data_IF_853177556453
#
_entry.id   IF_853177556453
#
_cell.length_a   1.000
_cell.length_b   1.000
_cell.length_c   1.000
_cell.angle_alpha   90.00
_cell.angle_beta   90.00
_cell.angle_gamma   90.00
#
_symmetry.space_group_name_H-M   'P 1'
#
loop_
_entity.id
_entity.type
_entity.pdbx_description
1 polymer ?
#
# COMPACT_ATOMS: atom_id res chain seq x y z
N UNK A 1 26.15 9.88 9.68
CA UNK A 1 24.76 10.30 10.08
C UNK A 1 24.08 8.88 9.13
N UNK A 2 22.92 8.83 9.93
CA UNK A 2 21.85 8.09 9.55
C UNK A 2 20.87 8.80 8.21
N UNK A 3 21.00 8.46 6.88
CA UNK A 3 20.18 8.88 5.87
C UNK A 3 18.78 9.47 6.11
N UNK A 4 18.16 10.44 6.05
CA UNK A 4 17.07 10.68 6.46
C UNK A 4 16.06 9.05 6.02
N UNK A 5 15.11 8.83 6.94
CA UNK A 5 14.04 7.74 6.15
C UNK A 5 13.33 8.17 5.08
N UNK A 6 13.10 7.18 4.14
CA UNK A 6 12.06 7.87 2.73
C UNK A 6 10.58 7.81 3.47
N UNK A 7 10.16 8.89 3.11
CA UNK A 7 8.43 9.06 3.37
C UNK A 7 7.47 8.57 2.15
N UNK A 8 6.74 8.21 2.30
CA UNK A 8 5.89 8.12 1.16
C UNK A 8 4.29 8.48 1.29
N UNK A 9 4.12 9.25 0.09
CA UNK A 9 2.41 9.65 0.33
C UNK A 9 1.53 10.15 1.72
N UNK A 10 2.00 10.98 2.39
CA UNK A 10 1.51 11.35 3.62
C UNK A 10 0.51 12.07 3.24
N UNK A 11 -0.84 11.48 3.79
CA UNK A 11 -2.63 11.12 3.68
C UNK A 11 -2.71 12.51 4.83
N UNK A 12 -3.32 13.94 4.45
CA UNK A 12 -3.94 14.67 5.20
C UNK A 12 -5.15 13.87 5.43
N UNK A 13 -5.76 14.39 7.04
CA UNK A 13 -7.75 14.00 7.17
C UNK A 13 -8.64 15.08 6.79
N UNK A 14 -7.83 15.88 6.47
CA UNK A 14 -8.36 17.55 6.79
C UNK A 14 -8.17 18.76 7.81
N UNK A 15 -8.41 19.31 7.68
CA UNK A 15 -8.63 20.21 8.73
C UNK A 15 -9.53 19.89 10.41
N UNK A 16 -10.57 19.48 10.06
CA UNK A 16 -11.53 19.14 10.59
C UNK A 16 -10.95 17.79 12.03
N UNK A 17 -10.36 16.99 11.39
CA UNK A 17 -9.93 15.40 11.73
C UNK A 17 -8.45 16.31 12.59
N UNK A 18 -7.47 17.04 12.11
CA UNK A 18 -6.40 17.51 12.20
C UNK A 18 -5.71 16.23 12.38
N UNK A 19 -5.62 15.12 11.52
CA UNK A 19 -4.05 14.13 11.41
C UNK A 19 -3.73 14.16 10.06
N UNK A 20 -2.60 14.16 9.87
CA UNK A 20 -1.88 13.59 8.74
C UNK A 20 -0.69 11.92 9.41
N UNK A 21 -0.88 10.92 8.38
CA UNK A 21 -0.92 10.03 8.15
C UNK A 21 0.13 9.30 7.59
N UNK A 22 1.91 8.89 7.90
CA UNK A 22 3.09 9.00 7.03
C UNK A 22 3.37 8.07 7.51
N UNK A 23 3.77 7.43 6.39
CA UNK A 23 4.56 6.12 5.87
C UNK A 23 5.94 6.21 5.74
N UNK A 24 6.47 5.73 6.65
CA UNK A 24 8.25 5.79 6.48
C UNK A 24 9.01 4.65 5.90
N UNK A 25 10.30 4.13 5.45
CA UNK A 25 10.80 3.08 5.23
C UNK A 25 10.05 1.93 4.35
N UNK A 26 10.00 2.38 2.92
CA UNK A 26 9.63 1.78 1.98
C UNK A 26 10.86 0.69 2.02
N UNK A 27 10.34 -0.65 1.71
CA UNK A 27 10.95 -1.89 1.25
C UNK A 27 11.55 -2.62 2.71
N UNK A 28 11.49 -1.98 3.82
CA UNK A 28 12.14 -2.42 5.12
C UNK A 28 12.15 -1.10 6.12
N UNK A 29 12.20 -2.55 7.55
CA UNK A 29 12.25 -1.10 8.62
C UNK A 29 11.39 -0.30 9.02
N UNK A 30 10.08 -0.63 8.30
CA UNK A 30 8.60 0.69 8.28
C UNK A 30 8.70 1.00 9.66
N UNK A 31 8.01 2.41 9.47
CA UNK A 31 7.68 3.08 10.79
C UNK A 31 6.11 3.75 9.96
N UNK A 32 5.07 3.62 10.76
CA UNK A 32 3.80 4.10 10.97
C UNK A 32 3.63 5.33 11.66
N UNK A 33 3.38 6.79 10.71
CA UNK A 33 3.33 7.88 12.24
C UNK A 33 2.02 8.56 11.89
N UNK A 34 1.72 8.87 12.99
CA UNK A 34 0.09 9.77 13.22
C UNK A 34 0.28 10.63 13.86
N UNK A 35 0.41 12.00 12.97
CA UNK A 35 0.86 13.53 13.07
C UNK A 35 -0.42 14.06 13.55
N UNK A 36 -0.09 15.20 14.16
CA UNK A 36 -1.29 16.86 14.46
C UNK A 36 -0.97 17.16 13.46
N UNK A 37 -1.67 17.42 12.82
CA UNK A 37 -1.51 18.61 11.22
C UNK A 37 -1.40 20.00 11.54
N UNK A 38 -1.40 20.25 12.89
CA UNK A 38 -1.63 21.98 12.85
C UNK A 38 0.07 22.12 13.70
N UNK A 39 0.18 21.29 14.15
CA UNK A 39 1.48 21.19 14.80
C UNK A 39 2.39 21.09 13.82
N UNK A 40 2.29 19.83 12.64
CA UNK A 40 2.95 19.58 11.83
C UNK A 40 3.32 21.11 10.74
N UNK A 41 2.66 21.61 10.52
CA UNK A 41 2.32 22.70 10.08
C UNK A 41 3.24 24.19 10.46
N UNK A 42 3.13 24.19 12.45
CA UNK A 42 3.51 25.23 12.82
C UNK A 42 4.28 25.60 13.85
N UNK A 43 4.88 24.10 14.39
CA UNK A 43 5.54 24.30 14.83
C UNK A 43 7.26 24.05 14.76
N UNK A 44 7.85 24.21 13.82
CA UNK A 44 8.84 24.57 13.21
C UNK A 44 9.28 25.86 13.05
N UNK A 45 10.22 26.03 13.95
CA UNK A 45 11.04 27.18 13.61
C UNK A 45 11.86 27.68 12.52
N UNK A 46 12.68 26.28 12.11
CA UNK A 46 13.09 26.47 10.95
C UNK A 46 12.85 25.07 9.85
N UNK A 47 11.66 25.05 9.26
CA UNK A 47 11.34 23.95 8.40
C UNK A 47 12.60 23.36 7.94
N UNK A 48 13.60 24.11 7.06
CA UNK A 48 14.68 23.57 6.05
C UNK A 48 15.60 22.59 7.13
N UNK A 49 15.24 23.53 8.80
CA UNK A 49 16.57 22.20 9.43
C UNK A 49 16.21 22.15 10.53
N UNK A 50 14.90 21.27 10.57
CA UNK A 50 14.05 21.20 12.00
C UNK A 50 15.09 20.27 12.88
N UNK A 51 14.89 20.59 14.27
CA UNK A 51 15.64 19.77 15.22
C UNK A 51 15.27 18.05 14.96
N UNK A 52 15.29 17.37 16.09
CA UNK A 52 14.71 16.19 17.04
C UNK A 52 13.78 16.08 17.00
N UNK A 53 13.44 17.51 18.21
CA UNK A 53 12.10 17.65 18.83
C UNK A 53 11.60 18.20 18.22
N UNK A 54 11.44 19.07 17.00
CA UNK A 54 10.50 19.62 16.52
C UNK A 54 9.94 18.71 15.47
N UNK A 55 10.63 17.72 14.81
CA UNK A 55 10.55 16.50 13.98
C UNK A 55 9.48 15.64 15.22
N UNK A 56 9.21 15.41 16.16
CA UNK A 56 8.54 14.83 17.00
C UNK A 56 7.48 15.39 17.22
N UNK A 57 7.54 16.89 18.14
CA UNK A 57 6.70 17.23 18.31
C UNK A 57 5.08 17.43 17.89
N UNK A 58 4.82 16.97 17.00
CA UNK A 58 3.83 16.91 15.97
C UNK A 58 3.44 15.44 16.07
N UNK A 59 3.84 14.43 16.80
CA UNK A 59 3.92 12.99 17.04
C UNK A 59 2.67 12.92 18.22
N UNK A 60 1.56 12.30 17.25
CA UNK A 60 0.39 11.24 18.17
C UNK A 60 0.41 10.25 18.40
N UNK A 61 1.00 9.61 17.39
CA UNK A 61 1.53 8.05 17.71
C UNK A 61 2.23 7.29 16.93
N UNK A 62 2.67 6.45 17.05
CA UNK A 62 3.56 5.24 15.79
C UNK A 62 3.59 3.96 15.87
N UNK A 63 3.41 3.34 14.90
CA UNK A 63 3.71 1.98 14.95
C UNK A 63 5.06 1.39 14.22
N UNK A 64 6.02 0.76 15.10
CA UNK A 64 7.52 0.43 14.25
C UNK A 64 7.07 -1.40 13.74
N UNK A 65 7.26 -1.65 12.31
CA UNK A 65 6.64 -2.73 11.50
C UNK A 65 8.04 -3.48 11.82
N UNK A 66 7.38 -4.84 11.37
CA UNK A 66 8.52 -5.82 11.24
C UNK A 66 9.72 -5.56 10.47
N UNK A 67 11.25 -5.73 10.79
CA UNK A 67 11.97 -4.86 9.71
C UNK A 67 12.03 -5.53 8.49
N UNK A 68 11.45 -7.12 7.84
CA UNK A 68 10.66 -6.84 6.92
C UNK A 68 10.09 -6.22 6.10
N UNK A 69 9.36 -5.93 6.84
CA UNK A 69 8.27 -5.20 6.03
C UNK A 69 8.43 -3.28 6.17
N UNK A 70 7.96 -2.76 5.43
CA UNK A 70 8.44 -1.36 5.01
C UNK A 70 7.10 -0.27 4.95
N UNK A 71 6.65 0.16 4.88
CA UNK A 71 5.47 1.15 5.25
C UNK A 71 5.69 2.16 3.91
N UNK A 72 4.60 1.65 2.71
CA UNK A 72 4.13 2.93 1.64
C UNK A 72 2.97 3.24 1.42
N UNK A 73 1.95 3.46 2.03
CA UNK A 73 0.60 4.10 1.79
C UNK A 73 0.30 3.69 3.33
N UNK A 74 -0.55 4.78 4.10
CA UNK A 74 -0.99 4.76 5.29
C UNK A 74 -2.52 5.77 5.02
N UNK A 75 -3.62 4.79 4.73
CA UNK A 75 -4.88 5.36 4.30
C UNK A 75 -5.73 5.38 5.42
N UNK A 76 -6.10 6.49 6.16
CA UNK A 76 -7.06 6.08 7.27
C UNK A 76 -8.57 6.19 6.55
N UNK A 77 -9.57 5.24 7.70
CA UNK A 77 -11.04 5.07 7.48
C UNK A 77 -11.36 5.24 8.71
N UNK A 78 -12.57 6.50 8.89
CA UNK A 78 -13.29 6.43 10.10
C UNK A 78 -14.68 5.67 10.25
N UNK A 79 -15.27 5.78 11.58
CA UNK A 79 -16.24 5.79 11.81
C UNK A 79 -16.52 3.86 11.02
N UNK A 80 -15.38 3.09 11.07
CA UNK A 80 -16.03 1.58 9.94
C UNK A 80 -16.95 1.15 10.85
N UNK A 81 -18.28 0.36 10.27
CA UNK A 81 -18.91 -0.17 11.00
C UNK A 81 -17.94 -1.81 11.32
N UNK A 82 -18.03 -2.37 12.77
CA UNK A 82 -18.10 -3.67 13.19
C UNK A 82 -19.25 -4.54 13.25
N UNK A 83 -19.67 -5.36 12.23
CA UNK A 83 -20.45 -5.82 12.39
C UNK A 83 -20.78 -6.84 13.06
N UNK A 84 -20.02 -7.53 13.68
CA UNK A 84 -20.42 -8.49 15.21
C UNK A 84 -20.37 -8.13 16.19
N UNK A 85 -20.31 -6.28 16.35
CA UNK A 85 -20.49 -5.43 17.51
C UNK A 85 -21.35 -4.44 17.83
N UNK A 86 -22.49 -4.77 17.07
CA UNK A 86 -23.70 -3.89 17.08
C UNK A 86 -24.97 -3.62 18.02
N UNK A 87 -24.48 -4.99 18.51
CA UNK A 87 -25.40 -5.43 19.55
C UNK A 87 -24.57 -5.15 21.17
N UNK A 88 -23.52 -5.11 20.94
CA UNK A 88 -22.38 -4.32 22.22
C UNK A 88 -22.65 -2.81 22.66
N UNK A 89 -22.01 -2.32 23.81
CA UNK A 89 -22.52 -0.61 24.19
C UNK A 89 -21.43 -0.03 24.03
N UNK A 90 -20.15 -0.43 22.96
CA UNK A 90 -18.83 0.22 23.08
C UNK A 90 -18.28 -0.54 21.64
N UNK A 91 -16.96 0.29 20.86
CA UNK A 91 -16.88 -0.42 19.84
C UNK A 91 -17.68 -0.83 18.64
N UNK A 92 -19.11 -0.31 18.66
CA UNK A 92 -19.40 -0.13 17.30
C UNK A 92 -18.90 -0.44 16.04
N UNK A 93 -18.25 1.14 15.96
CA UNK A 93 -16.75 1.54 14.45
C UNK A 93 -15.60 1.57 15.55
N UNK A 94 -15.11 1.43 14.34
CA UNK A 94 -13.27 1.61 14.57
C UNK A 94 -13.07 2.76 13.65
N UNK A 95 -12.12 3.38 13.94
CA UNK A 95 -10.92 3.87 13.11
C UNK A 95 -10.12 2.76 12.72
N UNK A 96 -9.85 2.43 11.43
CA UNK A 96 -8.64 2.12 10.68
C UNK A 96 -7.91 2.40 9.79
N UNK A 97 -7.01 2.00 10.33
CA UNK A 97 -5.84 2.93 9.31
C UNK A 97 -4.91 1.42 7.74
N UNK A 98 -5.08 1.36 6.54
CA UNK A 98 -4.97 0.55 5.26
C UNK A 98 -3.51 0.60 5.26
N UNK A 99 -2.38 -0.02 5.49
CA UNK A 99 -1.36 0.10 4.96
C UNK A 99 -0.89 -1.08 3.95
N UNK A 100 -0.25 -0.18 3.16
CA UNK A 100 0.68 -1.27 2.15
C UNK A 100 1.81 -1.25 2.12
N UNK A 101 2.66 -2.51 2.45
CA UNK A 101 4.07 -2.38 2.39
C UNK A 101 4.36 -2.73 1.13
N UNK A 102 5.46 -1.78 0.91
CA UNK A 102 6.06 -2.16 -0.52
C UNK A 102 7.34 -3.32 -0.60
N UNK A 103 6.85 -3.87 -1.43
CA UNK A 103 7.94 -4.92 -2.12
C UNK A 103 9.10 -3.92 -2.73
N UNK A 104 10.58 -3.78 -1.90
CA UNK A 104 11.53 -2.80 -2.56
C UNK A 104 12.20 -3.99 -3.38
N UNK A 105 12.02 -5.18 -3.60
CA UNK A 105 13.31 -5.82 -3.90
C UNK A 105 12.79 -6.83 -5.59
N UNK A 106 14.16 -7.32 -5.80
CA UNK A 106 14.03 -7.55 -7.48
C UNK A 106 13.47 -8.52 -8.05
N UNK A 107 13.99 -8.86 -9.18
CA UNK A 107 13.34 -9.97 -10.17
C UNK A 107 13.25 -11.68 -9.56
N UNK A 108 12.15 -12.30 -9.30
CA UNK A 108 12.29 -13.44 -9.37
C UNK A 108 12.14 -13.58 -7.51
N UNK A 109 11.18 -12.38 -6.91
CA UNK A 109 12.18 -12.73 -5.16
C UNK A 109 12.81 -12.65 -4.95
N UNK A 110 14.12 -11.77 -5.60
CA UNK A 110 15.02 -12.27 -5.34
C UNK A 110 16.12 -10.76 -5.72
N UNK A 111 17.56 -10.57 -5.08
CA UNK A 111 17.94 -11.00 -3.56
C UNK A 111 17.40 -10.21 -2.71
N UNK A 112 17.05 -10.70 -1.48
CA UNK A 112 16.69 -9.91 -0.08
C UNK A 112 17.57 -9.14 0.06
N UNK A 113 17.81 -8.27 1.42
CA UNK A 113 18.67 -8.22 1.63
C UNK A 113 20.12 -8.64 2.24
N UNK A 114 19.93 -9.83 2.66
CA UNK A 114 20.65 -10.78 2.68
C UNK A 114 20.78 -11.73 1.79
N UNK A 115 21.05 -11.85 0.49
CA UNK A 115 21.08 -12.35 -0.29
C UNK A 115 20.16 -13.38 -0.97
N UNK A 116 18.98 -13.73 0.01
CA UNK A 116 18.57 -14.72 0.23
C UNK A 116 16.89 -14.45 -0.31
N UNK A 117 16.43 -15.26 -0.26
CA UNK A 117 15.14 -15.52 -0.64
C UNK A 117 13.88 -14.34 0.40
N UNK A 118 13.43 -13.21 -0.14
CA UNK A 118 12.80 -12.39 0.97
C UNK A 118 11.56 -12.90 1.37
N UNK A 119 11.21 -12.45 3.21
CA UNK A 119 9.83 -12.54 3.00
C UNK A 119 8.66 -11.71 2.34
N UNK A 120 7.55 -12.22 1.76
CA UNK A 120 6.65 -11.44 1.18
C UNK A 120 6.41 -10.03 1.83
N UNK A 121 5.94 -8.95 1.60
CA UNK A 121 5.58 -7.78 1.83
C UNK A 121 3.76 -7.98 1.50
N UNK A 122 3.40 -7.40 3.29
CA UNK A 122 2.28 -7.24 3.12
C UNK A 122 1.27 -6.10 3.12
N UNK A 123 -0.13 -6.49 2.80
CA UNK A 123 -0.76 -5.17 3.66
C UNK A 123 -1.50 -5.70 4.93
N UNK A 124 -1.38 -4.76 5.66
CA UNK A 124 -1.93 -4.45 7.20
C UNK A 124 -3.40 -3.87 7.53
N UNK A 125 -4.12 -3.91 8.35
CA UNK A 125 -4.88 -2.99 9.00
C UNK A 125 -4.78 -2.77 10.68
N UNK A 126 -4.41 -1.50 11.11
CA UNK A 126 -4.80 -1.21 11.92
C UNK A 126 -5.52 -0.73 12.57
N UNK A 127 -5.73 -0.83 13.76
CA UNK A 127 -6.80 -0.41 14.71
C UNK A 127 -6.31 1.40 15.28
N UNK A 128 -7.25 2.54 14.80
CA UNK A 128 -6.26 3.45 15.36
C UNK A 128 -7.23 4.19 15.67
N UNK A 129 -8.35 3.57 16.17
CA UNK A 129 -9.54 4.10 17.44
C UNK A 129 -9.19 5.24 18.65
N UNK A 130 -8.36 4.39 19.30
CA UNK A 130 -7.16 5.05 20.01
C UNK A 130 -5.63 5.47 19.31
N UNK A 131 -5.68 6.77 18.79
CA UNK A 131 -4.46 7.08 18.49
C UNK A 131 -3.38 7.51 18.50
N UNK A 132 -2.71 7.54 19.59
CA UNK A 132 -1.22 7.33 20.61
C UNK A 132 -0.97 5.66 20.53
N UNK A 133 -1.83 4.70 20.53
CA UNK A 133 -1.48 3.74 20.66
C UNK A 133 -2.19 2.75 19.58
N UNK A 134 -2.12 2.65 18.27
CA UNK A 134 -2.17 1.96 17.12
C UNK A 134 -2.21 0.39 17.23
N UNK A 135 -3.13 -0.18 17.15
CA UNK A 135 -3.06 -1.53 17.08
C UNK A 135 -3.18 -2.14 16.13
N UNK A 136 -2.23 -3.52 15.76
CA UNK A 136 -2.62 -4.65 14.84
C UNK A 136 -3.76 -5.68 14.51
N UNK A 137 -4.62 -5.48 13.42
CA UNK A 137 -6.22 -6.05 13.25
C UNK A 137 -5.78 -7.76 12.55
N UNK A 138 -5.30 -7.31 11.19
CA UNK A 138 -5.02 -8.31 10.39
C UNK A 138 -4.17 -8.10 9.02
N UNK A 139 -3.52 -8.92 8.33
CA UNK A 139 -2.62 -9.04 7.67
C UNK A 139 -3.24 -9.59 6.34
N UNK A 140 -2.84 -8.91 5.04
CA UNK A 140 -3.65 -9.80 3.85
C UNK A 140 -1.98 -9.90 2.82
N UNK A 141 -2.26 -11.04 2.05
CA UNK A 141 -1.26 -10.96 1.05
C UNK A 141 -2.07 -12.22 -0.06
N UNK A 142 -1.34 -11.65 -1.10
CA UNK A 142 -1.37 -12.66 -2.36
C UNK A 142 -0.44 -13.74 -2.71
N UNK A 143 -0.75 -15.31 -2.42
CA UNK A 143 -0.46 -16.18 -2.40
C UNK A 143 1.01 -16.19 -3.49
N UNK A 144 1.84 -17.18 -3.68
CA UNK A 144 2.44 -17.29 -4.97
C UNK A 144 1.97 -17.79 -5.97
N UNK A 145 1.54 -18.72 -5.57
CA UNK A 145 1.16 -19.85 -6.52
C UNK A 145 -0.99 -19.67 -6.19
N UNK A 146 -1.57 -19.77 -6.73
CA UNK A 146 -1.27 -20.77 -8.87
C UNK A 146 -0.36 -19.50 -9.42
N UNK A 147 0.01 -18.59 -9.21
CA UNK A 147 0.43 -17.86 -10.34
C UNK A 147 1.84 -17.90 -10.62
N UNK A 148 2.46 -19.20 -9.73
CA UNK A 148 4.55 -18.67 -10.29
C UNK A 148 4.56 -17.05 -10.41
N UNK A 149 4.11 -16.43 -9.16
CA UNK A 149 4.41 -14.80 -9.13
C UNK A 149 6.29 -14.63 -9.38
N UNK A 150 6.97 -15.82 -8.39
CA UNK A 150 8.04 -15.39 -8.39
C UNK A 150 9.25 -15.96 -9.85
N UNK A 151 8.33 -17.13 -10.42
CA UNK A 151 8.93 -17.79 -11.53
C UNK A 151 8.90 -17.18 -12.54
N UNK A 152 7.29 -16.01 -12.76
CA UNK A 152 7.30 -15.36 -14.21
C UNK A 152 8.15 -14.28 -14.34
N UNK A 153 9.03 -13.96 -12.95
CA UNK A 153 10.06 -12.93 -12.99
C UNK A 153 9.19 -11.59 -12.87
N UNK A 154 9.90 -10.56 -12.69
CA UNK A 154 8.93 -9.14 -11.98
C UNK A 154 9.76 -9.23 -9.98
N UNK A 155 9.23 -7.61 -9.73
CA UNK A 155 8.53 -7.39 -8.20
C UNK A 155 7.67 -8.49 -8.20
N UNK A 156 7.60 -9.20 -7.27
CA UNK A 156 5.99 -9.73 -6.69
C UNK A 156 5.81 -9.18 -4.82
N UNK A 157 4.51 -8.87 -4.80
CA UNK A 157 4.21 -8.00 -3.40
C UNK A 157 3.55 -6.83 -3.66
N UNK A 158 3.05 -6.54 -2.17
CA UNK A 158 2.57 -5.22 -2.27
C UNK A 158 3.30 -3.86 -2.77
N UNK A 159 2.94 -3.13 -3.33
CA UNK A 159 3.35 -2.09 -3.46
C UNK A 159 2.47 -0.61 -3.02
N UNK A 160 1.47 -0.27 -3.45
CA UNK A 160 0.33 0.80 -2.84
C UNK A 160 -0.88 0.31 -3.17
N UNK A 161 -1.93 1.56 -2.13
CA UNK A 161 -2.75 1.27 -2.32
C UNK A 161 -3.89 2.64 -2.28
N UNK A 162 -4.68 2.12 -2.94
CA UNK A 162 -5.64 3.61 -3.01
C UNK A 162 -5.99 4.79 -1.84
N UNK A 163 -5.79 6.08 -2.78
CA UNK A 163 -5.55 7.15 -1.43
C UNK A 163 -6.82 8.20 -1.62
N UNK A 164 -7.86 8.04 -2.86
CA UNK A 164 -8.79 8.52 -2.34
C UNK A 164 -9.94 8.64 -2.04
N UNK A 165 -10.54 9.23 -1.25
CA UNK A 165 -11.84 8.75 -0.56
C UNK A 165 -12.91 9.09 -1.55
N UNK A 166 -13.30 7.53 -1.73
CA UNK A 166 -14.24 6.73 -2.90
C UNK A 166 -15.89 6.64 -1.85
N UNK A 167 -16.86 7.79 -1.01
CA UNK A 167 -17.83 7.54 -0.26
C UNK A 167 -18.50 5.85 -0.54
N UNK A 168 -18.93 5.06 -1.57
CA UNK A 168 -18.94 3.84 -1.93
C UNK A 168 -18.01 2.55 -1.53
N UNK A 169 -17.23 3.14 -1.64
CA UNK A 169 -16.01 1.53 -1.38
C UNK A 169 -15.75 1.64 0.19
N UNK A 170 -15.73 3.52 1.08
CA UNK A 170 -15.03 3.54 2.05
C UNK A 170 -15.65 2.73 2.94
N UNK A 171 -14.94 1.88 3.86
CA UNK A 171 -14.98 0.99 4.75
C UNK A 171 -15.18 -0.18 4.41
N UNK A 172 -15.77 -0.46 3.40
CA UNK A 172 -16.13 -1.73 2.48
C UNK A 172 -15.15 -2.49 1.74
N UNK A 173 -14.50 -1.48 1.45
CA UNK A 173 -13.31 -2.02 0.12
C UNK A 173 -11.94 -1.30 0.40
N UNK A 174 -10.92 -2.17 0.20
CA UNK A 174 -9.28 -1.77 0.05
C UNK A 174 -8.80 -2.28 -1.06
N UNK A 175 -8.23 -1.21 -1.95
CA UNK A 175 -7.50 -1.99 -3.08
C UNK A 175 -7.05 -1.29 -3.81
N UNK A 176 -5.73 -2.80 -3.65
CA UNK A 176 -4.11 -2.54 -3.58
C UNK A 176 -3.50 -2.49 -4.92
N UNK A 177 -2.23 -2.15 -5.46
CA UNK A 177 -1.17 -2.99 -6.44
C UNK A 177 -0.16 -3.52 -5.83
N UNK A 178 -0.24 -4.94 -6.66
CA UNK A 178 0.78 -5.93 -6.39
C UNK A 178 1.81 -6.14 -7.02
N UNK A 179 2.54 -5.43 -7.80
CA UNK A 179 3.51 -5.43 -9.11
C UNK A 179 2.37 -6.73 -10.18
N UNK A 180 3.71 -7.56 -10.33
CA UNK A 180 3.27 -8.91 -11.26
C UNK A 180 1.85 -9.24 -10.67
N UNK A 181 1.41 -8.91 -10.00
CA UNK A 181 0.14 -9.82 -9.57
C UNK A 181 -1.30 -8.95 -9.37
N UNK A 182 -0.81 -7.68 -10.06
CA UNK A 182 -2.33 -6.90 -10.25
C UNK A 182 -2.74 -5.80 -9.39
N UNK A 183 -3.90 -5.69 -9.31
CA UNK A 183 -4.58 -5.09 -8.77
C UNK A 183 -5.52 -5.92 -7.77
N UNK A 184 -5.83 -5.69 -6.96
CA UNK A 184 -6.80 -6.70 -5.90
C UNK A 184 -7.50 -5.63 -5.09
N UNK A 185 -8.60 -6.14 -4.19
CA UNK A 185 -9.63 -5.73 -3.57
C UNK A 185 -9.72 -6.57 -2.32
N UNK A 186 -10.13 -6.03 -1.22
CA UNK A 186 -9.97 -6.89 0.27
C UNK A 186 -10.99 -6.35 1.20
N UNK A 187 -11.84 -7.30 1.83
CA UNK A 187 -12.61 -6.72 2.96
C UNK A 187 -12.57 -7.73 4.30
N UNK A 188 -12.86 -7.05 5.29
CA UNK A 188 -13.25 -7.16 6.57
C UNK A 188 -12.12 -7.06 8.01
N UNK A 189 -12.46 -6.29 8.64
CA UNK A 189 -10.65 -5.80 9.60
C UNK A 189 -10.32 -6.99 10.40
N UNK A 190 -11.36 -7.83 10.60
CA UNK A 190 -10.66 -9.12 11.09
C UNK A 190 -11.11 -9.95 10.44
N UNK A 191 -11.03 -10.51 8.97
CA UNK A 191 -11.27 -11.62 8.28
C UNK A 191 -10.76 -11.11 7.06
N UNK A 192 -9.90 -10.36 6.77
CA UNK A 192 -9.82 -10.17 5.60
C UNK A 192 -9.56 -10.83 4.17
N UNK A 193 -10.34 -10.27 3.44
CA UNK A 193 -10.86 -11.70 2.13
C UNK A 193 -10.67 -10.85 0.99
N UNK A 194 -9.98 -11.30 0.11
CA UNK A 194 -10.08 -11.04 -1.36
C UNK A 194 -11.26 -11.46 -2.25
N UNK A 195 -11.82 -10.36 -3.06
CA UNK A 195 -12.93 -10.12 -3.40
C UNK A 195 -13.24 -10.05 -4.79
N UNK A 196 -12.29 -9.52 -5.21
CA UNK A 196 -11.52 -9.38 -6.96
C UNK A 196 -10.07 -9.15 -7.22
N UNK A 197 -9.98 -9.43 -8.44
CA UNK A 197 -8.57 -9.08 -8.35
C UNK A 197 -8.34 -8.91 -10.30
N UNK A 198 -7.34 -8.01 -11.06
CA UNK A 198 -7.23 -7.61 -12.12
C UNK A 198 -5.72 -8.04 -12.63
N UNK A 199 -5.30 -9.01 -13.55
CA UNK A 199 -4.14 -8.90 -13.86
C UNK A 199 -4.21 -8.68 -15.06
N UNK A 200 -3.28 -7.51 -15.58
CA UNK A 200 -3.08 -7.19 -17.36
C UNK A 200 -2.44 -8.40 -17.81
N UNK A 201 -2.43 -8.58 -18.98
CA UNK A 201 -1.32 -9.32 -19.49
C UNK A 201 -0.58 -8.35 -20.63
N UNK A 202 0.68 -8.97 -20.30
CA UNK A 202 2.21 -8.28 -20.92
C UNK A 202 1.46 -7.81 -22.83
N UNK A 203 1.58 -6.76 -22.82
CA UNK A 203 1.65 -6.59 -24.15
C UNK A 203 2.68 -5.86 -25.58
N UNK A 204 2.65 -5.68 -26.49
CA UNK A 204 4.38 -5.33 -27.07
C UNK A 204 4.75 -4.17 -26.59
N UNK A 205 4.00 -3.59 -25.91
CA UNK A 205 5.00 -2.07 -25.32
C UNK A 205 5.32 -2.51 -23.61
N UNK A 206 5.37 -3.80 -23.33
CA UNK A 206 5.65 -4.34 -22.21
C UNK A 206 7.31 -3.96 -22.11
N UNK A 207 7.82 -3.83 -21.69
CA UNK A 207 9.53 -3.34 -21.26
C UNK A 207 9.66 -4.58 -20.79
N UNK A 208 11.11 -4.76 -20.87
CA UNK A 208 12.07 -6.34 -20.01
C UNK A 208 12.52 -5.73 -18.73
N UNK A 209 11.89 -6.78 -18.01
CA UNK A 209 12.62 -6.43 -16.25
C UNK A 209 13.26 -7.21 -16.35
N UNK A 210 14.79 -6.57 -15.50
CA UNK A 210 16.07 -7.61 -15.61
C UNK A 210 16.51 -7.98 -13.87
N UNK A 211 17.48 -8.10 -13.78
CA UNK A 211 18.02 -8.97 -12.61
C UNK A 211 18.58 -7.38 -11.90
N UNK A 212 18.69 -5.89 -12.89
CA UNK A 212 18.50 -5.02 -11.60
C UNK A 212 17.46 -4.84 -11.19
N UNK A 213 16.32 -5.55 -11.19
CA UNK A 213 15.34 -5.01 -10.59
C UNK A 213 14.26 -3.78 -11.49
N UNK A 214 14.56 -3.63 -12.43
CA UNK A 214 13.85 -2.40 -13.43
C UNK A 214 13.42 -2.33 -14.39
N UNK A 215 12.39 -2.08 -15.35
CA UNK A 215 11.85 -2.34 -16.95
C UNK A 215 12.88 -1.58 -17.70
N UNK A 216 13.17 -2.75 -18.62
CA UNK A 216 13.89 -1.48 -19.51
C UNK A 216 13.19 -1.32 -20.76
N UNK A 217 13.23 -0.21 -21.30
CA UNK A 217 12.96 0.09 -22.76
C UNK A 217 13.56 -0.82 -24.08
N UNK A 218 12.52 -1.25 -25.24
CA UNK A 218 13.64 -2.16 -26.47
C UNK A 218 14.93 -1.28 -26.97
N UNK A 219 15.34 -1.84 -26.86
CA UNK A 219 17.01 -1.28 -27.21
C UNK A 219 18.06 -1.00 -26.35
N UNK A 220 17.65 -1.37 -24.89
CA UNK A 220 18.26 -0.92 -23.86
C UNK A 220 19.33 -2.07 -23.72
N UNK A 221 20.96 -1.90 -23.93
CA UNK A 221 21.71 -2.83 -23.95
C UNK A 221 21.89 -3.91 -22.70
N UNK A 222 20.95 -3.65 -21.53
CA UNK A 222 21.07 -4.33 -20.40
C UNK A 222 20.43 -5.40 -20.46
N UNK A 223 19.25 -5.19 -21.73
CA UNK A 223 18.55 -6.29 -21.73
C UNK A 223 19.26 -7.56 -22.59
N UNK A 224 18.94 -8.75 -21.29
CA UNK A 224 19.65 -9.90 -21.97
C UNK A 224 18.96 -10.98 -21.83
N UNK A 225 19.04 -12.38 -22.77
CA UNK A 225 18.02 -13.51 -22.68
C UNK A 225 17.10 -13.95 -20.95
N UNK A 226 17.96 -13.26 -19.92
CA UNK A 226 17.51 -13.86 -18.58
C UNK A 226 16.24 -12.88 -17.81
N UNK A 227 16.07 -11.22 -19.26
CA UNK A 227 15.03 -10.36 -18.27
C UNK A 227 13.94 -11.35 -19.11
N UNK A 228 13.14 -10.87 -18.23
CA UNK A 228 11.70 -11.38 -18.87
C UNK A 228 10.22 -9.79 -19.14
N UNK A 229 9.35 -10.12 -19.76
CA UNK A 229 8.35 -9.36 -20.29
C UNK A 229 7.04 -9.65 -19.42
N UNK A 230 7.35 -8.80 -17.89
CA UNK A 230 6.21 -8.76 -16.97
C UNK A 230 5.46 -7.87 -16.86
N UNK A 231 4.12 -7.88 -16.51
CA UNK A 231 3.92 -6.55 -16.23
C UNK A 231 4.19 -6.26 -14.22
N UNK A 232 4.19 -4.68 -13.92
CA UNK A 232 4.69 -4.18 -12.62
C UNK A 232 3.33 -3.36 -12.45
N UNK A 233 2.52 -3.54 -11.98
CA UNK A 233 1.04 -2.58 -11.60
C UNK A 233 1.83 -1.65 -10.74
N UNK A 234 1.87 -0.54 -10.69
CA UNK A 234 2.47 0.57 -9.74
C UNK A 234 1.56 1.03 -8.39
N UNK A 235 0.51 1.98 -9.48
CA UNK A 235 -0.16 2.66 -8.71
C UNK A 235 -1.86 2.17 -9.33
N UNK A 236 -2.56 2.41 -7.81
CA UNK A 236 -4.01 2.03 -8.51
C UNK A 236 -4.73 3.41 -7.78
N UNK A 237 -5.58 3.53 -8.09
CA UNK A 237 -6.32 5.25 -7.85
C UNK A 237 -8.24 4.47 -8.25
N UNK A 238 -8.87 4.84 -7.51
CA UNK A 238 -10.45 5.75 -7.29
C UNK A 238 -10.87 6.98 -7.76
N UNK A 239 -11.92 6.71 -8.92
CA UNK A 239 -12.39 8.17 -9.46
C UNK A 239 -14.18 8.16 -8.64
N UNK A 240 -14.93 9.10 -8.58
CA UNK A 240 -16.17 9.55 -8.11
C UNK A 240 -17.05 9.03 -9.36
N UNK A 241 -16.78 8.44 -9.98
CA UNK A 241 -17.59 6.87 -11.01
C UNK A 241 -17.85 6.13 -10.66
N UNK A 242 -16.62 5.50 -9.68
CA UNK A 242 -16.49 4.41 -9.42
C UNK A 242 -15.55 3.63 -10.30
N UNK A 243 -14.81 4.17 -11.23
CA UNK A 243 -13.76 3.79 -12.05
C UNK A 243 -12.50 3.07 -11.71
N UNK A 244 -11.65 1.96 -11.48
CA UNK A 244 -10.70 1.82 -10.66
C UNK A 244 -9.27 1.95 -12.25
N UNK A 245 -8.20 2.77 -11.75
CA UNK A 245 -7.51 2.98 -12.55
C UNK A 245 -5.93 2.38 -12.10
N UNK A 246 -5.87 1.34 -12.81
CA UNK A 246 -4.52 0.14 -12.51
C UNK A 246 -3.29 0.93 -13.82
N UNK A 247 -2.29 1.54 -12.81
CA UNK A 247 -1.37 2.03 -13.72
C UNK A 247 0.17 0.92 -13.37
N UNK A 248 0.44 0.72 -14.30
CA UNK A 248 1.42 -0.27 -15.07
C UNK A 248 2.82 0.77 -15.45
N UNK A 249 4.05 0.37 -14.34
CA UNK A 249 5.20 0.86 -14.68
C UNK A 249 5.74 0.33 -15.63
N UNK A 250 6.32 -0.90 -16.15
CA UNK A 250 6.45 -1.87 -17.02
C UNK A 250 6.01 -1.33 -18.39
N UNK A 251 5.43 -0.20 -18.66
CA UNK A 251 5.01 -0.10 -20.17
C UNK A 251 3.44 -0.18 -20.67
N UNK A 252 3.06 -1.51 -20.08
CA UNK A 252 1.95 -2.21 -20.49
C UNK A 252 0.54 -1.14 -20.17
N UNK A 253 0.74 -0.21 -19.91
CA UNK A 253 -0.36 0.84 -19.93
C UNK A 253 -1.34 1.40 -18.57
N UNK A 254 -2.30 2.53 -19.18
CA UNK A 254 -3.49 2.54 -18.10
C UNK A 254 -4.47 1.94 -18.39
N UNK A 255 -4.71 0.93 -17.30
CA UNK A 255 -6.45 -0.12 -17.33
C UNK A 255 -7.34 0.30 -16.46
N UNK A 256 -8.76 1.23 -17.41
CA UNK A 256 -9.89 1.28 -16.19
C UNK A 256 -10.57 0.43 -16.10
N UNK A 257 -10.95 -0.03 -14.80
CA UNK A 257 -11.44 -1.49 -14.63
C UNK A 257 -12.78 -0.72 -13.76
N UNK A 258 -13.62 -1.50 -13.95
CA UNK A 258 -15.05 -1.29 -13.07
C UNK A 258 -15.49 -2.64 -12.00
N UNK A 259 -15.60 -2.72 -10.91
CA UNK A 259 -16.17 -3.78 -10.08
C UNK A 259 -17.30 -4.65 -10.69
N UNK A 260 -17.43 -5.73 -10.72
CA UNK A 260 -18.55 -6.90 -11.13
C UNK A 260 -18.86 -7.85 -10.19
N UNK A 261 -19.74 -8.70 -10.33
CA UNK A 261 -20.16 -9.78 -9.88
C UNK A 261 -20.28 -9.21 -7.95
N UNK A 262 -19.52 -10.53 -7.44
CA UNK A 262 -19.34 -10.21 -6.42
C UNK A 262 -18.54 -8.64 -5.29
N UNK A 263 -17.73 -7.96 -6.18
CA UNK A 263 -17.25 -7.31 -5.66
C UNK A 263 -18.33 -5.86 -5.56
N UNK A 264 -19.05 -6.03 -6.99
CA UNK A 264 -19.74 -4.49 -6.57
C UNK A 264 -21.14 -5.01 -6.39
N UNK A 265 -21.68 -6.21 -5.76
CA UNK A 265 -22.73 -6.26 -4.81
C UNK A 265 -21.59 -6.52 -3.34
N UNK A 266 -20.93 -6.23 -2.82
CA UNK A 266 -19.98 -5.85 -1.73
C UNK A 266 -19.74 -4.30 -1.74
N UNK A 267 -19.33 -3.31 -2.90
CA UNK A 267 -19.88 -2.00 -3.03
C UNK A 267 -21.22 -1.46 -2.36
N UNK A 268 -22.05 -2.51 -3.01
CA UNK A 268 -23.34 -1.50 -3.00
C UNK A 268 -24.12 -1.81 -1.74
N UNK A 269 -23.65 -2.73 -0.77
CA UNK A 269 -23.79 -2.71 0.81
C UNK A 269 -23.61 -1.42 1.72
#
# INVERSE_FOLDING_TARGET
>A
MRAGIQIHGPISAGVAKNRVYAAYGTGGDGVIQILDRKKLLTAFINALKPTTEEMLAPQVGYLVMSPDQGAHTAMPMYGVPIPGFQGHSVLKTRDVLVVASEQGRGDRCKPGPGGNRPAPHFGFLLDITNEPTPWPLATFHVPENPGDFCGRGGRFGAHAGTESFYPPYYGKLAIFSWFNAGTLDIRNPFAVEEVAYFIPAPNKNTMAFCADGISHPEGDPKITSACTKVIQTNNVEVDDRGLIYSADRAGTGLHIIRLTGRAAQVAAK
#
